data_IF_663157250578
#
_entry.id   IF_663157250578
#
_cell.length_a   1.000
_cell.length_b   1.000
_cell.length_c   1.000
_cell.angle_alpha   90.00
_cell.angle_beta   90.00
_cell.angle_gamma   90.00
#
_symmetry.space_group_name_H-M   'P 1'
#
loop_
_entity.id
_entity.type
_entity.pdbx_description
1 polymer ?
#
# COMPACT_ATOMS: atom_id res chain seq x y z
N UNK A 1 -1.41 -20.18 23.38
CA UNK A 1 -1.40 -19.24 22.78
C UNK A 1 -2.46 -18.08 22.77
N UNK A 2 -3.09 -17.25 23.62
CA UNK A 2 -3.88 -16.36 23.12
C UNK A 2 -4.22 -14.98 22.10
N UNK A 3 -3.21 -15.26 21.16
CA UNK A 3 -3.61 -15.29 19.71
C UNK A 3 -3.43 -16.26 18.76
N UNK A 4 -4.54 -16.02 17.42
CA UNK A 4 -4.87 -17.10 16.72
C UNK A 4 -4.39 -16.20 15.58
N UNK A 5 -3.63 -16.70 14.56
CA UNK A 5 -3.32 -15.62 13.37
C UNK A 5 -3.94 -16.84 12.23
N UNK A 6 -5.12 -16.29 11.43
CA UNK A 6 -5.37 -16.62 10.31
C UNK A 6 -5.06 -15.85 9.05
N UNK A 7 -4.13 -16.30 8.18
CA UNK A 7 -3.36 -15.70 7.11
C UNK A 7 -4.30 -16.19 5.80
N UNK A 8 -4.39 -15.31 5.09
CA UNK A 8 -5.27 -15.99 3.63
C UNK A 8 -6.64 -16.41 4.09
N UNK A 9 -7.51 -15.81 4.82
CA UNK A 9 -8.48 -16.13 5.24
C UNK A 9 -9.38 -14.46 5.04
N UNK A 10 -10.40 -14.98 4.26
CA UNK A 10 -11.39 -13.69 4.60
C UNK A 10 -13.11 -14.20 5.35
N UNK A 11 -13.13 -12.99 5.40
CA UNK A 11 -14.74 -12.92 6.62
C UNK A 11 -15.65 -13.20 4.86
N UNK A 12 -16.50 -14.33 5.67
CA UNK A 12 -17.30 -14.72 4.22
C UNK A 12 -18.74 -14.68 4.88
N UNK A 13 -19.14 -14.44 6.40
CA UNK A 13 -20.24 -14.84 6.79
C UNK A 13 -20.10 -14.38 8.12
N UNK A 14 -21.15 -13.02 8.62
CA UNK A 14 -21.48 -12.78 9.90
C UNK A 14 -22.65 -12.72 10.37
N UNK A 15 -22.70 -13.03 11.75
CA UNK A 15 -24.25 -12.80 12.73
C UNK A 15 -24.26 -12.40 14.13
N UNK A 16 -24.90 -12.54 14.83
CA UNK A 16 -25.03 -12.11 15.97
C UNK A 16 -25.04 -10.27 16.58
N UNK A 17 -24.87 -10.10 17.85
CA UNK A 17 -24.51 -8.83 18.47
C UNK A 17 -23.59 -8.69 19.37
N UNK A 18 -23.70 -7.30 19.86
CA UNK A 18 -22.61 -6.82 20.57
C UNK A 18 -22.20 -7.75 21.84
N UNK A 19 -21.41 -8.58 22.20
CA UNK A 19 -21.17 -9.82 23.14
C UNK A 19 -21.56 -11.00 22.50
N UNK A 20 -22.25 -11.54 21.63
CA UNK A 20 -22.14 -12.83 20.95
C UNK A 20 -22.17 -12.65 19.08
N UNK A 21 -20.86 -12.84 18.58
CA UNK A 21 -20.93 -12.77 17.21
C UNK A 21 -20.85 -13.65 16.90
N UNK A 22 -21.43 -14.48 15.69
CA UNK A 22 -20.93 -15.76 14.97
C UNK A 22 -20.23 -15.32 13.82
N UNK A 23 -19.22 -16.52 13.56
CA UNK A 23 -18.13 -15.37 12.28
C UNK A 23 -17.82 -16.39 11.73
N UNK A 24 -18.00 -17.06 9.56
CA UNK A 24 -17.30 -17.39 9.26
C UNK A 24 -16.15 -16.86 8.42
N UNK A 25 -15.22 -17.80 8.13
CA UNK A 25 -13.90 -17.43 7.51
C UNK A 25 -14.20 -18.56 6.54
N UNK A 26 -13.69 -17.87 5.10
CA UNK A 26 -13.48 -18.78 3.92
C UNK A 26 -12.42 -18.60 4.27
N UNK A 27 -11.35 -19.64 3.53
CA UNK A 27 -10.15 -19.32 2.75
C UNK A 27 -9.81 -19.71 1.22
N UNK A 28 -9.68 -18.49 0.70
CA UNK A 28 -9.68 -18.74 -0.78
C UNK A 28 -7.96 -19.19 -0.64
N UNK A 29 -7.74 -20.87 -1.64
CA UNK A 29 -6.62 -21.10 -2.03
C UNK A 29 -6.72 -19.80 -3.51
N UNK A 30 -5.80 -18.84 -3.10
CA UNK A 30 -6.35 -18.12 -4.10
C UNK A 30 -4.30 -18.00 -4.83
N UNK A 31 -4.26 -18.82 -6.02
CA UNK A 31 -3.20 -19.15 -6.83
C UNK A 31 -2.28 -17.82 -7.75
N UNK A 32 -2.64 -16.81 -7.11
CA UNK A 32 -2.14 -15.81 -8.08
C UNK A 32 -1.43 -14.81 -7.32
N UNK A 33 -1.72 -14.51 -6.24
CA UNK A 33 -1.35 -13.38 -5.40
C UNK A 33 -0.71 -13.24 -3.94
N UNK A 34 -1.01 -13.92 -2.93
CA UNK A 34 -0.24 -14.15 -1.92
C UNK A 34 0.35 -14.75 -1.75
N UNK A 35 1.34 -13.67 -0.60
CA UNK A 35 2.82 -13.86 -0.08
C UNK A 35 3.27 -15.31 0.21
N UNK A 36 4.39 -15.88 -0.55
CA UNK A 36 4.56 -17.07 -0.11
C UNK A 36 4.59 -17.38 1.29
N UNK A 37 4.64 -18.27 2.27
CA UNK A 37 4.42 -18.59 3.61
C UNK A 37 6.13 -18.39 4.34
N UNK A 38 6.31 -16.60 4.65
CA UNK A 38 7.47 -16.15 5.71
C UNK A 38 7.81 -14.92 4.56
N UNK A 39 7.29 -14.97 3.40
CA UNK A 39 7.55 -13.69 2.47
C UNK A 39 7.20 -12.47 2.72
N UNK A 40 7.20 -11.19 2.82
CA UNK A 40 6.88 -10.20 2.98
C UNK A 40 6.79 -9.68 1.83
N UNK A 41 5.30 -8.76 1.03
CA UNK A 41 4.80 -8.38 0.37
C UNK A 41 4.72 -6.50 0.54
N UNK A 42 5.16 -5.43 0.18
CA UNK A 42 4.52 -4.35 0.74
C UNK A 42 2.91 -4.11 0.48
N UNK A 43 2.49 -3.71 1.72
CA UNK A 43 1.16 -3.23 1.51
C UNK A 43 0.16 -4.58 1.58
N UNK A 44 0.62 -6.00 1.49
CA UNK A 44 -0.08 -6.85 1.42
C UNK A 44 0.60 -8.14 2.93
N UNK A 45 1.52 -8.00 3.55
CA UNK A 45 1.90 -8.25 4.70
C UNK A 45 2.46 -9.57 4.50
N UNK A 46 2.38 -10.33 5.38
CA UNK A 46 3.77 -11.70 5.55
C UNK A 46 2.33 -12.99 4.97
N UNK A 47 2.95 -13.79 4.04
CA UNK A 47 2.08 -15.20 3.94
C UNK A 47 1.95 -16.12 4.74
N UNK A 48 1.39 -16.55 5.37
CA UNK A 48 0.89 -17.59 6.69
C UNK A 48 0.68 -19.51 5.83
N UNK A 49 0.52 -19.74 6.60
CA UNK A 49 0.28 -21.84 6.19
C UNK A 49 -0.86 -21.54 5.89
N UNK A 50 -1.02 -22.42 4.81
CA UNK A 50 -2.44 -22.85 4.37
C UNK A 50 -3.25 -23.57 5.40
N UNK A 51 -5.08 -22.96 5.61
CA UNK A 51 -5.70 -23.25 6.71
C UNK A 51 -6.71 -23.41 6.18
N UNK A 52 -7.72 -24.71 6.79
CA UNK A 52 -9.01 -25.31 6.13
C UNK A 52 -10.26 -24.21 5.65
N UNK A 53 -10.52 -25.42 4.66
CA UNK A 53 -11.47 -24.13 3.60
C UNK A 53 -12.19 -23.26 4.73
N UNK A 54 -13.44 -23.72 5.55
CA UNK A 54 -14.25 -22.95 6.74
C UNK A 54 -14.23 -22.92 8.11
N UNK A 55 -13.92 -21.71 8.33
CA UNK A 55 -13.46 -21.68 10.21
C UNK A 55 -14.70 -20.75 10.67
N UNK A 56 -15.16 -21.96 11.68
CA UNK A 56 -16.80 -21.03 12.44
C UNK A 56 -15.38 -20.37 13.66
N UNK A 57 -15.71 -19.21 13.93
CA UNK A 57 -15.69 -18.87 15.05
C UNK A 57 -16.59 -17.71 15.85
N UNK A 58 -16.38 -18.16 17.37
CA UNK A 58 -17.30 -17.22 17.95
C UNK A 58 -16.65 -16.25 18.69
N UNK A 59 -17.46 -14.96 18.82
CA UNK A 59 -16.50 -13.80 19.62
C UNK A 59 -17.71 -12.54 20.20
N UNK A 60 -16.83 -11.98 21.60
CA UNK A 60 -17.94 -11.13 21.84
C UNK A 60 -17.46 -9.47 21.07
N UNK A 61 -16.53 -9.13 20.35
CA UNK A 61 -16.08 -8.05 20.13
C UNK A 61 -15.69 -8.43 18.75
N UNK A 62 -15.63 -7.11 17.59
CA UNK A 62 -15.08 -6.94 16.09
C UNK A 62 -14.69 -6.28 16.31
N UNK A 63 -13.17 -6.18 15.77
CA UNK A 63 -12.39 -4.84 15.55
C UNK A 63 -12.21 -4.79 13.64
N UNK A 64 -12.65 -4.03 13.43
CA UNK A 64 -12.27 -3.73 12.29
C UNK A 64 -10.85 -2.45 11.49
N UNK A 65 -10.23 -3.51 11.07
CA UNK A 65 -8.75 -2.68 11.24
C UNK A 65 -7.60 -3.56 9.29
N UNK A 66 -9.06 -3.16 8.39
CA UNK A 66 -8.85 -3.61 7.35
C UNK A 66 -7.86 -2.69 6.30
N UNK A 67 -7.43 -1.61 7.22
CA UNK A 67 -6.46 -0.47 6.35
C UNK A 67 -7.09 0.32 5.03
N UNK A 68 -6.45 0.32 4.56
CA UNK A 68 -6.77 1.09 3.00
C UNK A 68 -6.30 0.89 2.04
N UNK A 69 -6.78 1.28 0.61
CA UNK A 69 -6.21 1.02 -0.53
C UNK A 69 -5.66 2.41 -0.96
N UNK A 70 -4.05 2.27 -1.59
CA UNK A 70 -3.21 3.40 -2.05
C UNK A 70 -4.17 4.12 -3.00
N UNK A 71 -3.71 5.26 -3.28
CA UNK A 71 -4.97 5.62 -5.08
C UNK A 71 -3.84 5.22 -6.12
N UNK A 72 -3.75 4.73 -7.10
CA UNK A 72 -3.10 4.35 -8.15
C UNK A 72 -3.90 5.73 -9.29
N UNK A 73 -2.91 6.31 -10.00
CA UNK A 73 -3.05 7.42 -11.08
C UNK A 73 -3.48 6.85 -12.30
N UNK A 74 -4.45 7.23 -13.05
CA UNK A 74 -5.16 6.54 -14.31
C UNK A 74 -3.72 6.94 -15.55
N UNK A 75 -3.48 5.85 -16.65
CA UNK A 75 -2.42 5.94 -17.21
C UNK A 75 -3.18 7.67 -17.99
N UNK A 76 -1.41 8.22 -18.13
CA UNK A 76 -1.21 9.55 -19.02
C UNK A 76 -1.61 10.67 -17.26
N UNK A 77 -1.82 10.29 -16.47
CA UNK A 77 -1.91 11.32 -15.29
C UNK A 77 -0.55 11.33 -14.89
N UNK A 78 -0.60 12.90 -15.01
CA UNK A 78 0.95 13.40 -14.89
C UNK A 78 2.48 12.41 -15.82
N UNK A 79 1.76 11.64 -16.36
CA UNK A 79 2.94 10.76 -17.23
C UNK A 79 2.62 9.52 -16.46
N UNK A 80 2.32 9.26 -15.68
CA UNK A 80 1.88 7.62 -15.36
C UNK A 80 1.49 6.78 -16.30
N UNK A 81 2.19 5.76 -16.39
CA UNK A 81 2.15 4.29 -17.37
C UNK A 81 2.61 4.93 -18.47
N UNK A 82 3.03 5.86 -18.42
CA UNK A 82 3.39 6.09 -20.28
C UNK A 82 5.07 6.36 -19.96
N UNK A 83 5.82 7.20 -19.23
CA UNK A 83 7.01 6.97 -18.40
C UNK A 83 7.17 6.65 -17.32
N UNK A 84 8.86 5.53 -18.01
CA UNK A 84 9.14 4.62 -16.60
C UNK A 84 9.26 4.91 -15.26
N UNK A 85 9.59 6.55 -15.52
CA UNK A 85 10.49 7.19 -14.09
C UNK A 85 9.57 8.07 -13.44
N UNK A 86 8.27 8.14 -13.80
CA UNK A 86 7.06 8.20 -12.86
C UNK A 86 6.90 7.27 -12.58
N UNK A 87 6.10 6.99 -11.03
CA UNK A 87 6.14 6.05 -10.10
C UNK A 87 5.11 6.70 -8.91
N UNK A 88 4.83 5.85 -8.08
CA UNK A 88 3.61 6.30 -7.02
C UNK A 88 4.90 6.47 -6.13
N UNK A 89 4.24 7.25 -4.95
CA UNK A 89 5.06 7.08 -4.22
C UNK A 89 5.50 5.56 -3.10
N UNK A 90 4.36 5.02 -2.54
CA UNK A 90 4.93 4.13 -2.25
C UNK A 90 5.68 2.62 -2.99
N UNK A 91 5.48 2.69 -4.33
CA UNK A 91 6.84 2.41 -5.47
C UNK A 91 8.18 2.71 -5.10
N UNK A 92 8.39 3.93 -4.65
CA UNK A 92 9.74 4.78 -4.39
C UNK A 92 10.13 4.27 -3.29
N UNK A 93 9.57 4.62 -1.92
CA UNK A 93 9.39 3.88 -0.61
C UNK A 93 10.00 2.16 -0.34
N UNK A 94 8.88 1.42 -1.58
CA UNK A 94 9.60 0.20 -1.94
C UNK A 94 10.74 -0.54 -2.15
N UNK A 95 11.20 0.46 -3.33
CA UNK A 95 12.62 0.69 -4.09
C UNK A 95 13.58 0.93 -2.74
N UNK A 96 13.72 2.19 -2.44
CA UNK A 96 14.10 2.61 -1.15
C UNK A 96 14.46 2.18 -0.02
N UNK A 97 13.55 0.76 0.18
CA UNK A 97 13.41 -0.32 1.08
C UNK A 97 14.39 -1.35 0.45
N UNK A 98 14.27 -2.25 -0.35
CA UNK A 98 15.34 -2.48 -0.88
C UNK A 98 16.20 -2.19 -1.04
N UNK A 99 16.93 -1.32 -1.37
CA UNK A 99 18.30 -0.44 -1.31
C UNK A 99 19.21 0.32 0.38
N UNK A 100 18.35 -0.54 1.09
CA UNK A 100 18.83 0.50 2.25
C UNK A 100 20.28 0.31 2.85
N UNK A 101 20.87 -0.45 2.77
CA UNK A 101 22.32 -0.49 2.76
C UNK A 101 23.08 0.01 1.74
N UNK A 102 22.68 0.26 0.53
CA UNK A 102 22.86 1.09 -0.39
C UNK A 102 23.54 2.88 -0.06
N UNK A 103 24.53 3.20 -0.20
CA UNK A 103 25.01 4.74 -0.23
C UNK A 103 25.78 5.02 -1.61
N UNK A 104 25.76 6.07 -1.59
CA UNK A 104 26.79 6.92 -2.99
C UNK A 104 26.37 7.88 -3.35
N UNK A 105 27.39 8.57 -4.11
CA UNK A 105 27.21 9.79 -4.78
C UNK A 105 25.61 10.27 -5.15
N UNK A 106 24.94 9.70 -5.80
CA UNK A 106 23.56 9.94 -7.23
C UNK A 106 22.92 8.31 -6.77
N UNK A 107 21.65 8.30 -6.81
CA UNK A 107 20.54 7.47 -6.13
C UNK A 107 20.66 6.55 -7.93
N UNK A 108 20.73 5.54 -7.89
CA UNK A 108 20.62 5.05 -9.60
C UNK A 108 19.02 4.26 -9.18
N UNK A 109 18.15 4.81 -9.96
CA UNK A 109 17.04 3.73 -9.68
C UNK A 109 16.75 2.69 -11.37
N UNK A 110 16.42 1.25 -11.24
CA UNK A 110 16.26 0.84 -12.60
C UNK A 110 17.07 1.47 -13.71
N UNK A 111 18.31 1.15 -13.28
CA UNK A 111 19.27 0.91 -14.43
C UNK A 111 19.79 3.00 -14.73
N UNK A 112 19.05 3.36 -14.18
CA UNK A 112 19.16 5.10 -14.23
C UNK A 112 19.70 5.75 -13.19
N UNK A 113 20.45 6.48 -13.57
CA UNK A 113 21.52 7.39 -12.52
C UNK A 113 20.39 9.09 -12.26
N UNK A 114 20.19 9.21 -11.31
CA UNK A 114 19.06 9.84 -10.90
C UNK A 114 20.01 11.47 -10.27
N UNK A 115 19.91 12.70 -10.95
CA UNK A 115 20.63 13.77 -10.75
C UNK A 115 19.55 14.99 -9.69
N UNK A 116 18.18 14.53 -10.36
CA UNK A 116 17.05 15.14 -9.61
C UNK A 116 15.69 14.42 -9.52
N UNK A 117 15.05 14.91 -8.45
CA UNK A 117 13.72 14.09 -8.41
C UNK A 117 12.87 14.89 -8.12
N UNK A 118 11.65 15.09 -7.99
CA UNK A 118 10.48 15.98 -7.68
C UNK A 118 9.50 14.99 -6.83
N UNK A 119 8.64 15.59 -6.07
CA UNK A 119 8.02 14.82 -5.55
C UNK A 119 6.51 15.50 -6.12
N UNK A 120 5.15 15.18 -6.66
CA UNK A 120 4.04 15.69 -7.16
C UNK A 120 3.09 15.15 -5.74
N UNK A 121 2.73 16.85 -4.49
CA UNK A 121 1.73 16.01 -3.73
C UNK A 121 0.64 16.01 -3.98
N UNK A 122 -0.09 15.82 -3.36
CA UNK A 122 -1.88 15.60 -3.14
C UNK A 122 -1.97 14.83 -4.49
N UNK A 123 -1.72 13.98 -5.31
CA UNK A 123 -2.06 12.89 -6.21
C UNK A 123 -2.87 12.32 -5.66
N UNK A 124 -4.14 12.66 -6.29
CA UNK A 124 -5.37 11.55 -6.01
C UNK A 124 -5.94 11.81 -4.51
N UNK A 125 -6.06 13.55 -4.22
CA UNK A 125 -6.22 13.59 -2.90
C UNK A 125 -6.55 14.88 -3.04
N UNK A 126 -7.54 15.68 -2.63
CA UNK A 126 -7.79 17.38 -2.47
C UNK A 126 -8.72 17.54 -3.58
N UNK A 127 -8.60 16.68 -4.33
CA UNK A 127 -9.12 16.67 -5.91
C UNK A 127 -10.60 17.55 -6.00
N UNK A 128 -11.01 18.78 -6.92
CA UNK A 128 -11.65 19.82 -6.75
C UNK A 128 -12.37 19.31 -8.14
N UNK A 129 -13.87 19.80 -7.41
CA UNK A 129 -14.88 19.36 -8.64
C UNK A 129 -15.24 20.41 -9.90
N UNK A 130 -15.07 19.60 -11.00
CA UNK A 130 -14.94 20.68 -12.25
C UNK A 130 -13.71 20.98 -12.42
N UNK A 131 -12.57 20.34 -12.00
CA UNK A 131 -11.53 20.86 -12.54
C UNK A 131 -10.46 19.65 -12.36
N UNK A 132 -10.84 18.27 -11.56
CA UNK A 132 -10.16 17.00 -11.75
C UNK A 132 -11.26 15.84 -12.24
N UNK A 133 -10.62 15.23 -13.05
CA UNK A 133 -11.86 13.90 -13.73
C UNK A 133 -11.95 13.24 -12.45
N UNK A 134 -13.59 12.66 -12.34
CA UNK A 134 -13.82 11.91 -11.36
C UNK A 134 -13.33 10.13 -11.94
N UNK A 135 -13.53 9.75 -10.68
CA UNK A 135 -13.38 7.83 -10.74
C UNK A 135 -14.63 7.72 -11.80
N UNK A 136 -14.61 6.38 -12.19
CA UNK A 136 -15.78 5.64 -12.66
C UNK A 136 -16.96 5.33 -12.54
N UNK A 137 -17.10 5.54 -10.75
CA UNK A 137 -18.14 6.10 -9.99
C UNK A 137 -18.69 6.81 -10.06
N UNK A 138 -18.13 8.34 -10.36
CA UNK A 138 -18.13 9.97 -10.50
C UNK A 138 -17.72 10.17 -8.95
N UNK A 139 -17.07 9.55 -8.58
CA UNK A 139 -16.25 10.25 -7.22
C UNK A 139 -14.59 10.82 -7.19
N UNK A 140 -14.52 12.04 -6.12
CA UNK A 140 -13.67 12.64 -6.13
C UNK A 140 -13.17 12.51 -4.97
N UNK A 141 -11.76 12.37 -4.74
CA UNK A 141 -11.30 12.48 -3.40
C UNK A 141 -10.99 13.84 -3.02
N UNK A 142 -12.21 14.87 -2.31
CA UNK A 142 -11.85 16.23 -2.08
C UNK A 142 -11.78 15.89 -1.14
N UNK A 143 -10.68 14.76 -0.21
CA UNK A 143 -9.82 14.79 1.41
C UNK A 143 -8.42 14.69 1.39
N UNK A 144 -7.87 15.72 2.55
CA UNK A 144 -6.74 14.87 2.32
C UNK A 144 -6.31 13.51 3.02
N UNK A 145 -5.11 13.07 2.15
CA UNK A 145 -4.61 12.02 2.23
C UNK A 145 -4.06 11.77 3.96
N UNK A 146 -3.81 12.98 4.48
CA UNK A 146 -2.94 13.52 5.71
C UNK A 146 -1.51 12.98 5.74
N UNK A 147 -1.07 11.58 5.12
CA UNK A 147 0.10 11.30 5.22
C UNK A 147 1.23 11.20 4.24
N UNK A 148 0.62 11.73 3.27
CA UNK A 148 1.49 11.92 2.06
C UNK A 148 2.68 12.97 2.57
N UNK A 149 2.62 14.16 2.87
CA UNK A 149 3.35 15.58 3.26
C UNK A 149 4.79 13.99 3.65
N UNK A 150 4.43 13.86 4.85
CA UNK A 150 5.38 13.49 5.98
C UNK A 150 5.89 12.41 5.27
N UNK A 151 5.60 11.48 4.28
CA UNK A 151 5.72 10.28 3.82
C UNK A 151 7.01 10.71 2.99
N UNK A 152 6.15 11.99 1.87
CA UNK A 152 7.43 12.47 0.80
C UNK A 152 8.61 13.24 1.68
N UNK A 153 8.63 13.93 2.55
CA UNK A 153 9.40 14.43 3.37
C UNK A 153 10.97 13.23 3.85
N UNK A 154 10.18 12.09 5.06
CA UNK A 154 10.97 11.54 5.14
C UNK A 154 11.61 10.58 3.75
N UNK A 155 11.25 9.84 2.46
CA UNK A 155 11.79 10.02 1.74
C UNK A 155 13.03 10.89 0.96
N UNK A 156 12.91 11.84 1.59
CA UNK A 156 13.78 12.94 0.50
C UNK A 156 14.13 12.99 1.50
N UNK A 157 14.60 13.18 2.92
CA UNK A 157 15.66 12.84 4.02
C UNK A 157 16.32 11.72 3.51
N UNK A 158 15.91 10.41 3.10
CA UNK A 158 16.74 9.56 3.44
C UNK A 158 17.10 9.38 1.84
N UNK A 159 17.03 9.86 1.35
CA UNK A 159 17.39 10.11 -0.29
C UNK A 159 18.98 10.60 -0.13
N UNK A 160 18.81 11.73 0.43
CA UNK A 160 19.42 13.20 0.57
C UNK A 160 20.92 12.59 1.44
N UNK A 161 20.19 11.38 2.46
CA UNK A 161 21.36 11.16 3.39
C UNK A 161 22.16 9.99 2.91
N UNK A 162 21.26 9.27 2.25
CA UNK A 162 22.33 8.11 1.27
C UNK A 162 23.08 8.53 0.13
N UNK A 163 22.34 9.67 -0.81
CA UNK A 163 22.50 10.00 -2.23
C UNK A 163 22.93 11.27 -1.90
N UNK A 164 23.79 11.95 -1.26
CA UNK A 164 24.21 13.65 -1.70
C UNK A 164 24.11 14.80 -2.55
N UNK A 165 24.38 14.34 -3.89
CA UNK A 165 24.68 14.45 -5.12
C UNK A 165 22.91 14.40 -5.58
N UNK A 166 22.24 13.82 -4.94
CA UNK A 166 20.57 14.16 -5.89
C UNK A 166 19.83 15.09 -5.40
N UNK A 167 19.33 15.99 -6.18
CA UNK A 167 18.33 16.93 -6.07
C UNK A 167 17.11 16.39 -5.66
N UNK A 168 16.22 16.28 -4.54
CA UNK A 168 15.18 16.12 -4.00
C UNK A 168 14.69 17.46 -3.87
#
# INVERSE_FOLDING_TARGET
>A
PRITVYCGASLSSYGGYVGKFSIELSTTAAEDEAPSPGQYVSCKGVGGPMLPQNIALESGVVVLATGFSSYTPHTGEYGFGENQEVMTLPDLLQKLAEMKDEKGGQLHLDGRRIRSLAIIHCVGSRQIPGVHEEDENGHLNEYCSRVCCSASINAANTIRESFPDTSV
#
